data_IF_653380057617
#
_entry.id   IF_653380057617
#
_cell.length_a   1.000
_cell.length_b   1.000
_cell.length_c   1.000
_cell.angle_alpha   90.00
_cell.angle_beta   90.00
_cell.angle_gamma   90.00
#
_symmetry.space_group_name_H-M   'P 1'
#
loop_
_entity.id
_entity.type
_entity.pdbx_description
1 polymer ?
#
# COMPACT_ATOMS: atom_id res chain seq x y z
N UNK A 1 2.16 -1.28 -28.57
CA UNK A 1 3.37 -0.40 -28.34
C UNK A 1 1.84 0.62 -27.43
N UNK A 2 2.88 0.72 -25.72
CA UNK A 2 1.77 1.59 -24.77
C UNK A 2 1.92 3.33 -25.47
N UNK A 3 1.27 3.89 -25.46
CA UNK A 3 1.39 5.05 -25.49
C UNK A 3 1.89 5.69 -24.37
N UNK A 4 2.78 6.76 -24.22
CA UNK A 4 3.67 7.44 -23.13
C UNK A 4 3.03 8.50 -22.92
N UNK A 5 1.62 8.88 -23.52
CA UNK A 5 0.85 9.79 -22.52
C UNK A 5 0.21 8.90 -21.37
N UNK A 6 0.25 7.18 -21.40
CA UNK A 6 -0.37 6.81 -20.04
C UNK A 6 0.04 6.35 -19.28
N UNK A 7 1.68 6.51 -19.40
CA UNK A 7 2.44 5.67 -18.20
C UNK A 7 2.35 7.07 -16.79
N UNK A 8 2.27 6.24 -15.74
CA UNK A 8 2.11 6.87 -14.09
C UNK A 8 3.23 7.71 -14.04
N UNK A 9 2.92 8.89 -13.49
CA UNK A 9 4.15 10.10 -13.59
C UNK A 9 3.78 10.32 -12.23
N UNK A 10 4.47 11.41 -11.30
CA UNK A 10 4.40 11.49 -10.14
C UNK A 10 3.88 13.24 -10.12
N UNK A 11 2.91 13.30 -8.65
CA UNK A 11 2.27 14.57 -8.83
C UNK A 11 2.99 14.42 -7.46
N UNK A 12 3.55 16.25 -7.22
CA UNK A 12 4.27 16.76 -5.98
C UNK A 12 3.28 16.49 -5.07
N UNK A 13 4.13 15.81 -3.76
CA UNK A 13 3.27 16.30 -2.45
C UNK A 13 2.23 15.02 -2.42
N UNK A 14 1.85 14.25 -3.73
CA UNK A 14 0.56 13.38 -3.90
C UNK A 14 1.03 11.90 -4.22
N UNK A 15 1.67 11.77 -5.07
CA UNK A 15 2.18 10.62 -5.39
C UNK A 15 4.00 10.54 -5.93
N UNK A 16 4.42 9.50 -5.29
CA UNK A 16 5.79 9.55 -5.74
C UNK A 16 5.63 8.56 -7.11
N UNK A 17 6.98 8.45 -7.96
CA UNK A 17 6.27 7.42 -8.98
C UNK A 17 7.99 7.81 -9.30
N UNK A 18 8.65 6.31 -9.51
CA UNK A 18 9.96 6.05 -9.49
C UNK A 18 10.23 4.76 -10.32
N UNK A 19 11.56 4.61 -11.31
CA UNK A 19 11.49 3.26 -11.94
C UNK A 19 12.99 3.02 -11.61
N UNK A 20 13.38 1.45 -11.03
CA UNK A 20 14.69 1.23 -11.13
C UNK A 20 14.74 0.09 -12.19
N UNK A 21 16.18 -0.11 -12.59
CA UNK A 21 16.58 -1.25 -13.35
C UNK A 21 16.20 -0.87 -14.58
N UNK A 22 16.09 -1.92 -15.25
CA UNK A 22 16.21 -1.77 -17.09
C UNK A 22 17.29 -1.98 -17.57
N UNK A 23 17.40 -3.05 -18.71
CA UNK A 23 18.42 -3.04 -19.48
C UNK A 23 18.66 -1.39 -20.14
N UNK A 24 20.12 -0.96 -19.49
CA UNK A 24 20.78 0.39 -20.51
C UNK A 24 20.64 1.32 -19.38
N UNK A 25 21.72 2.30 -19.04
CA UNK A 25 22.17 3.02 -18.17
C UNK A 25 20.87 4.53 -18.29
N UNK A 26 22.18 5.89 -17.82
CA UNK A 26 20.58 6.95 -17.86
C UNK A 26 20.34 6.93 -19.47
N UNK A 27 19.20 6.90 -19.81
CA UNK A 27 18.65 7.08 -20.87
C UNK A 27 17.87 8.00 -22.06
N UNK A 28 18.20 8.11 -22.83
CA UNK A 28 17.79 9.26 -23.83
C UNK A 28 16.98 8.78 -24.77
N UNK A 29 16.43 7.33 -24.57
CA UNK A 29 15.24 6.57 -25.45
C UNK A 29 14.24 6.42 -24.66
N UNK A 30 12.90 5.75 -25.64
CA UNK A 30 11.57 5.35 -24.95
C UNK A 30 12.03 4.94 -23.59
N UNK A 31 10.80 5.03 -22.81
CA UNK A 31 10.61 4.47 -21.55
C UNK A 31 10.00 2.79 -21.86
N UNK A 32 10.99 1.95 -21.28
CA UNK A 32 10.58 0.76 -21.47
C UNK A 32 9.26 0.29 -20.61
N UNK A 33 8.16 -0.04 -20.87
CA UNK A 33 7.32 -1.16 -19.50
C UNK A 33 7.62 -1.86 -18.67
N UNK A 34 7.50 -1.46 -17.23
CA UNK A 34 8.01 -1.97 -16.52
C UNK A 34 7.57 -3.52 -16.16
N UNK A 35 8.23 -4.47 -15.75
CA UNK A 35 7.98 -5.92 -15.58
C UNK A 35 7.50 -6.26 -14.03
N UNK A 36 7.60 -5.25 -13.10
CA UNK A 36 7.05 -5.42 -11.74
C UNK A 36 6.54 -3.89 -11.33
N UNK A 37 5.42 -4.25 -10.46
CA UNK A 37 5.07 -2.94 -10.29
C UNK A 37 4.89 -2.89 -8.50
N UNK A 38 5.70 -2.20 -7.70
CA UNK A 38 5.12 -1.76 -6.23
C UNK A 38 4.85 -0.75 -5.90
N UNK A 39 3.54 -1.29 -5.30
CA UNK A 39 2.22 -0.03 -4.65
C UNK A 39 2.40 0.07 -3.51
N UNK A 40 2.41 1.47 -3.18
CA UNK A 40 2.31 1.64 -1.54
C UNK A 40 1.10 2.59 -1.30
N UNK A 41 0.12 2.19 -1.14
CA UNK A 41 -1.34 3.15 -1.05
C UNK A 41 -1.31 3.90 0.52
N UNK A 42 -1.10 3.19 1.26
CA UNK A 42 -0.22 3.76 2.20
C UNK A 42 1.21 4.25 2.88
N UNK A 43 1.72 4.54 1.84
CA UNK A 43 3.37 5.06 1.79
C UNK A 43 3.43 6.06 2.02
N UNK A 44 2.70 7.35 3.35
CA UNK A 44 2.89 8.01 3.39
C UNK A 44 3.45 8.02 4.89
N UNK A 45 4.84 7.95 5.28
CA UNK A 45 4.32 7.50 6.87
C UNK A 45 5.57 8.61 7.43
N UNK A 46 6.29 9.77 7.34
CA UNK A 46 6.77 10.86 7.75
C UNK A 46 6.03 11.80 8.51
N UNK A 47 6.23 12.21 9.51
CA UNK A 47 5.91 13.35 10.33
C UNK A 47 5.31 14.75 9.32
N UNK A 48 6.51 15.09 8.59
CA UNK A 48 6.05 15.58 7.36
C UNK A 48 4.84 15.62 6.30
N UNK A 49 4.57 14.06 5.91
CA UNK A 49 3.63 13.97 5.32
C UNK A 49 2.48 14.14 6.36
N UNK A 50 2.12 14.16 6.81
CA UNK A 50 0.89 14.45 7.87
C UNK A 50 0.87 15.92 8.13
N UNK A 51 1.81 16.73 8.77
CA UNK A 51 1.58 17.68 8.81
C UNK A 51 1.70 19.50 7.77
N UNK A 52 2.01 18.36 6.58
CA UNK A 52 1.90 18.75 5.49
C UNK A 52 0.30 19.36 4.61
N UNK A 53 -0.35 18.19 5.32
CA UNK A 53 -1.63 18.37 4.93
C UNK A 53 -2.48 18.28 5.92
N UNK A 54 -2.32 18.11 7.22
CA UNK A 54 -3.26 18.19 7.98
C UNK A 54 -3.20 19.64 8.47
N UNK A 55 -2.09 20.95 8.46
CA UNK A 55 -1.93 22.04 8.73
C UNK A 55 -2.92 22.92 7.34
N UNK A 56 -3.26 22.20 6.19
CA UNK A 56 -4.23 22.82 5.16
C UNK A 56 -5.91 22.69 6.03
N UNK A 57 -6.17 21.16 6.68
CA UNK A 57 -7.81 20.84 7.04
C UNK A 57 -8.16 22.42 7.70
N UNK A 58 -9.55 22.47 7.74
CA UNK A 58 -10.59 23.83 7.96
C UNK A 58 -11.16 22.60 8.73
N UNK A 59 -11.31 21.47 8.66
CA UNK A 59 -12.59 20.77 9.68
C UNK A 59 -11.04 20.56 11.42
N UNK A 60 -11.94 20.65 12.12
CA UNK A 60 -11.54 20.57 13.59
C UNK A 60 -10.76 19.10 13.62
N UNK A 61 -9.58 18.74 13.79
CA UNK A 61 -9.32 17.30 14.18
C UNK A 61 -9.16 16.88 15.52
N UNK A 62 -9.42 15.91 15.60
CA UNK A 62 -9.20 15.29 17.02
C UNK A 62 -7.88 15.59 17.80
N UNK A 63 -7.74 15.90 18.81
CA UNK A 63 -6.79 16.14 19.68
C UNK A 63 -5.42 15.07 19.46
N UNK A 64 -4.19 15.38 19.32
CA UNK A 64 -3.34 14.45 19.17
C UNK A 64 -3.33 13.34 17.88
N UNK A 65 -3.96 13.71 17.31
CA UNK A 65 -4.89 12.78 15.88
C UNK A 65 -3.47 12.20 15.21
N UNK A 66 -2.11 13.11 15.46
CA UNK A 66 -0.86 12.44 14.77
C UNK A 66 -0.89 11.04 15.73
N UNK A 67 -0.62 10.92 16.75
CA UNK A 67 -0.48 9.04 17.33
C UNK A 67 -1.34 8.94 16.39
N UNK A 68 -2.40 8.68 16.29
CA UNK A 68 -3.50 7.63 15.71
C UNK A 68 -2.74 7.47 14.26
N UNK A 69 -1.82 8.49 13.54
CA UNK A 69 -1.44 8.84 12.24
C UNK A 69 -0.43 7.83 12.38
N UNK A 70 0.34 7.76 13.14
CA UNK A 70 1.85 6.76 13.01
C UNK A 70 1.55 5.32 13.38
N UNK A 71 0.42 5.20 14.19
CA UNK A 71 -0.63 3.87 14.63
C UNK A 71 -1.58 3.63 12.86
N UNK A 72 -1.97 4.11 12.07
CA UNK A 72 -2.84 3.55 11.12
C UNK A 72 -2.00 3.95 9.70
N UNK A 73 -0.43 4.19 9.61
CA UNK A 73 0.16 3.93 8.38
C UNK A 73 1.32 2.93 8.63
N UNK A 74 1.38 2.73 7.50
CA UNK A 74 1.87 1.59 6.71
C UNK A 74 3.54 1.81 7.07
N UNK A 75 4.28 1.96 8.42
CA UNK A 75 5.41 1.90 8.57
C UNK A 75 6.36 1.29 8.22
N UNK A 76 7.62 1.79 7.89
CA UNK A 76 8.77 0.40 7.20
C UNK A 76 8.75 0.36 5.52
N UNK A 77 7.21 0.33 5.01
CA UNK A 77 7.06 0.20 3.43
C UNK A 77 7.14 0.81 2.81
N UNK A 78 7.69 2.12 2.52
CA UNK A 78 8.73 2.87 1.89
C UNK A 78 9.73 2.65 1.57
N UNK A 79 10.42 1.65 2.66
CA UNK A 79 12.26 1.38 2.63
C UNK A 79 11.95 -0.30 2.36
N UNK A 80 10.93 -1.07 2.84
CA UNK A 80 10.79 -2.44 1.93
C UNK A 80 10.47 -2.20 0.94
N UNK A 81 9.93 -1.19 0.31
CA UNK A 81 9.58 -1.10 -1.42
C UNK A 81 11.00 -0.88 -2.04
N UNK A 82 10.98 -0.33 -1.44
CA UNK A 82 13.09 0.45 -2.13
C UNK A 82 14.00 -0.51 -2.42
N UNK A 83 13.84 -1.21 -1.07
CA UNK A 83 15.07 -2.49 -1.33
C UNK A 83 14.47 -3.26 -1.96
N UNK A 84 13.16 -3.63 -1.74
CA UNK A 84 12.99 -4.66 -2.75
C UNK A 84 12.87 -4.42 -4.15
N UNK A 85 12.21 -3.26 -5.00
CA UNK A 85 12.38 -2.92 -6.00
C UNK A 85 14.42 -2.84 -6.05
N UNK A 86 15.24 -1.94 -5.48
CA UNK A 86 16.34 -2.30 -6.12
C UNK A 86 17.27 -3.55 -6.12
N UNK A 87 16.73 -4.66 -5.13
CA UNK A 87 16.97 -6.16 -5.20
C UNK A 87 16.44 -7.35 -6.29
N UNK A 88 15.22 -6.53 -7.02
CA UNK A 88 14.72 -7.50 -7.86
C UNK A 88 15.41 -6.50 -9.24
N UNK A 89 15.85 -5.49 -9.27
CA UNK A 89 16.67 -4.71 -10.48
C UNK A 89 17.72 -4.80 -10.63
N UNK A 90 18.53 -5.17 -9.54
CA UNK A 90 20.29 -5.36 -9.50
C UNK A 90 20.62 -6.79 -8.69
N UNK A 91 20.32 -7.81 -9.13
CA UNK A 91 20.19 -8.87 -7.81
C UNK A 91 21.61 -8.89 -7.35
N UNK A 92 22.61 -8.76 -8.23
CA UNK A 92 23.58 -9.19 -8.15
C UNK A 92 24.29 -8.39 -7.18
N UNK A 93 23.93 -7.40 -6.95
CA UNK A 93 24.46 -6.12 -5.79
C UNK A 93 24.50 -6.99 -4.48
N UNK A 94 23.33 -7.72 -4.04
CA UNK A 94 22.65 -8.22 -3.01
C UNK A 94 22.94 -9.64 -3.04
N UNK A 95 24.31 -10.44 -3.61
CA UNK A 95 24.84 -11.57 -3.94
C UNK A 95 24.68 -12.39 -2.28
N UNK A 96 25.08 -11.49 -1.44
CA UNK A 96 25.12 -12.39 -0.09
C UNK A 96 23.82 -12.61 0.16
N UNK A 97 22.85 -11.42 0.16
CA UNK A 97 21.28 -11.67 0.74
C UNK A 97 20.72 -13.08 0.09
N UNK A 98 20.79 -12.68 -1.73
CA UNK A 98 20.13 -13.48 -2.73
C UNK A 98 20.39 -14.90 -3.24
N UNK A 99 21.97 -15.15 -2.59
CA UNK A 99 22.55 -16.46 -3.25
C UNK A 99 22.27 -16.30 -4.77
N UNK A 100 21.78 -17.92 -5.12
CA UNK A 100 21.70 -18.18 -6.47
C UNK A 100 20.63 -17.13 -7.12
N UNK A 101 19.93 -16.24 -6.38
CA UNK A 101 18.99 -15.80 -7.37
C UNK A 101 19.38 -14.45 -7.90
N UNK A 102 20.96 -14.03 -7.31
CA UNK A 102 21.55 -13.04 -7.61
C UNK A 102 22.29 -13.50 -9.34
N UNK A 103 22.12 -14.46 -9.82
CA UNK A 103 22.56 -14.54 -10.82
C UNK A 103 21.23 -14.76 -12.03
N UNK A 104 20.19 -14.52 -11.26
CA UNK A 104 19.36 -13.68 -12.15
C UNK A 104 19.33 -12.32 -13.17
N UNK A 105 18.91 -12.20 -14.24
CA UNK A 105 18.73 -10.90 -14.76
C UNK A 105 17.67 -9.84 -14.07
N UNK A 106 18.42 -8.77 -13.91
CA UNK A 106 17.17 -8.01 -12.94
C UNK A 106 16.21 -7.44 -13.87
N UNK A 107 15.22 -7.08 -13.02
CA UNK A 107 14.20 -6.48 -13.83
C UNK A 107 13.57 -5.28 -13.56
N UNK A 108 12.78 -4.52 -14.34
CA UNK A 108 12.47 -3.49 -14.85
C UNK A 108 11.47 -2.99 -13.30
N UNK A 109 11.48 -2.31 -12.28
CA UNK A 109 10.41 -2.29 -11.75
C UNK A 109 9.81 -0.93 -11.18
N UNK A 110 8.89 -0.60 -11.58
CA UNK A 110 8.06 0.55 -11.25
C UNK A 110 7.62 0.66 -9.39
N UNK A 111 8.20 1.90 -8.61
CA UNK A 111 7.50 2.06 -7.59
C UNK A 111 6.31 3.24 -7.73
N UNK A 112 5.04 3.09 -7.07
CA UNK A 112 4.04 3.97 -6.79
C UNK A 112 3.80 4.53 -5.48
N UNK A 113 4.04 5.13 -4.95
CA UNK A 113 3.75 5.60 -3.68
C UNK A 113 3.24 6.92 -3.30
N UNK A 114 1.74 6.60 -2.33
CA UNK A 114 1.30 7.45 -2.12
C UNK A 114 2.13 8.21 -1.36
N UNK A 115 1.72 9.55 -1.11
CA UNK A 115 2.11 11.08 -0.18
C UNK A 115 0.98 11.18 0.51
N UNK A 116 0.02 10.56 0.75
CA UNK A 116 -1.66 10.98 1.42
C UNK A 116 -1.71 10.23 2.74
N UNK A 117 -1.71 11.11 4.24
CA UNK A 117 -1.91 10.46 4.79
C UNK A 117 -3.33 9.40 4.87
N UNK A 118 -3.11 8.19 5.55
CA UNK A 118 -3.97 7.38 5.49
C UNK A 118 -5.31 8.05 6.56
N UNK A 119 -4.60 8.41 7.70
CA UNK A 119 -5.75 9.08 8.84
C UNK A 119 -6.78 9.96 7.97
N UNK A 120 -6.39 10.65 6.64
CA UNK A 120 -7.11 12.01 6.33
C UNK A 120 -8.25 11.37 4.97
N UNK A 121 -7.51 10.09 4.17
CA UNK A 121 -7.82 9.51 3.16
C UNK A 121 -7.64 8.25 2.82
N UNK A 122 -8.35 7.04 3.16
CA UNK A 122 -7.54 5.88 2.71
C UNK A 122 -7.26 5.75 1.03
N UNK A 123 -6.16 5.51 0.58
CA UNK A 123 -5.61 5.58 -1.01
C UNK A 123 -6.33 4.32 -1.28
N UNK A 124 -6.13 3.07 -0.40
CA UNK A 124 -7.06 1.37 -1.11
C UNK A 124 -8.19 0.93 -0.79
N UNK A 125 -8.64 2.69 -1.08
CA UNK A 125 -10.67 2.26 -1.33
C UNK A 125 -10.98 2.98 -2.38
N UNK A 126 -11.88 2.24 -2.88
CA UNK A 126 -12.65 2.96 -3.87
C UNK A 126 -13.93 3.73 -3.97
N UNK A 127 -14.59 3.26 -2.71
CA UNK A 127 -15.85 3.44 -2.28
C UNK A 127 -16.04 3.12 -0.47
N UNK A 128 -16.92 3.56 -0.17
CA UNK A 128 -16.78 3.36 1.30
C UNK A 128 -17.67 1.84 1.66
N UNK A 129 -16.81 1.05 2.40
CA UNK A 129 -17.66 -0.24 2.83
C UNK A 129 -18.95 -0.33 3.29
N UNK A 130 -19.77 -1.36 2.93
CA UNK A 130 -20.36 -1.55 3.53
C UNK A 130 -20.81 -1.46 5.03
N UNK A 131 -21.74 -1.11 5.84
CA UNK A 131 -21.77 -1.00 7.31
C UNK A 131 -21.83 -2.55 7.85
N UNK A 132 -21.43 -2.76 9.12
CA UNK A 132 -20.74 -4.20 9.28
C UNK A 132 -19.62 -4.84 8.51
N UNK A 133 -19.24 -4.42 7.38
CA UNK A 133 -17.83 -4.96 6.61
C UNK A 133 -16.38 -5.42 7.85
N UNK A 134 -16.46 -4.68 8.80
CA UNK A 134 -15.18 -4.78 9.90
C UNK A 134 -14.11 -3.88 9.00
N UNK A 135 -14.51 -2.68 7.98
CA UNK A 135 -13.45 -2.04 7.28
C UNK A 135 -13.87 -0.37 7.62
N UNK A 136 -12.36 0.43 8.00
CA UNK A 136 -13.11 1.76 7.91
C UNK A 136 -13.65 2.82 6.69
N UNK A 137 -14.01 3.76 6.53
CA UNK A 137 -14.58 4.26 5.30
C UNK A 137 -13.65 5.20 4.77
N UNK A 138 -13.62 5.25 3.42
CA UNK A 138 -12.54 5.53 2.74
C UNK A 138 -12.32 7.29 3.71
N UNK A 139 -13.36 7.83 4.22
CA UNK A 139 -12.68 9.78 5.19
C UNK A 139 -13.46 9.70 6.08
N UNK A 140 -12.12 9.81 6.81
CA UNK A 140 -13.02 9.42 8.56
C UNK A 140 -14.17 10.88 8.59
N UNK A 141 -14.83 10.26 9.79
CA UNK A 141 -15.71 11.01 10.19
C UNK A 141 -15.50 12.52 10.37
N UNK A 142 -14.55 13.00 11.25
CA UNK A 142 -14.01 14.47 11.59
C UNK A 142 -13.70 15.17 10.73
N UNK A 143 -13.16 14.88 9.24
CA UNK A 143 -13.35 15.47 8.38
C UNK A 143 -14.68 16.35 8.01
N UNK A 144 -15.33 17.57 8.18
CA UNK A 144 -16.95 18.06 8.11
C UNK A 144 -16.89 19.43 7.45
N UNK A 145 -15.38 19.74 6.94
CA UNK A 145 -15.86 21.09 5.91
C UNK A 145 -15.87 20.55 4.88
N UNK A 146 -16.93 21.39 4.07
CA UNK A 146 -16.82 20.79 2.56
C UNK A 146 -15.83 20.92 1.64
N UNK A 147 -14.98 22.22 1.81
CA UNK A 147 -13.87 22.10 1.18
C UNK A 147 -12.59 20.94 1.09
N UNK A 148 -12.53 20.64 2.66
CA UNK A 148 -11.64 19.64 2.44
C UNK A 148 -12.09 18.11 2.10
N UNK A 149 -13.42 18.27 1.97
CA UNK A 149 -13.88 16.87 1.72
C UNK A 149 -13.62 17.07 0.18
N UNK A 150 -13.91 18.03 -0.86
CA UNK A 150 -13.43 18.20 -1.93
C UNK A 150 -11.77 18.03 -2.25
N UNK A 151 -10.85 18.61 -1.67
CA UNK A 151 -9.54 18.52 -1.29
C UNK A 151 -9.08 17.30 -1.16
N UNK A 152 -9.60 16.24 -0.01
CA UNK A 152 -9.11 15.30 -0.07
C UNK A 152 -9.68 14.43 -1.24
N UNK A 153 -10.80 14.13 -1.44
CA UNK A 153 -11.33 13.57 -2.87
C UNK A 153 -10.61 13.82 -4.57
N UNK A 154 -10.38 15.23 -4.11
CA UNK A 154 -9.50 15.22 -5.72
C UNK A 154 -7.85 14.29 -5.26
N UNK A 155 -7.57 14.91 -4.05
CA UNK A 155 -5.96 14.20 -4.25
C UNK A 155 -6.37 12.60 -4.22
N UNK A 156 -7.31 12.20 -3.77
CA UNK A 156 -7.59 10.48 -3.81
C UNK A 156 -7.81 10.00 -5.26
N UNK A 157 -8.84 10.66 -5.92
CA UNK A 157 -8.71 10.26 -7.17
C UNK A 157 -7.45 10.48 -8.18
N UNK A 158 -6.94 11.86 -7.98
CA UNK A 158 -5.12 11.53 -8.23
C UNK A 158 -4.21 10.77 -8.13
N UNK A 159 -4.43 10.13 -6.83
CA UNK A 159 -3.66 8.95 -6.57
C UNK A 159 -4.26 7.80 -7.48
N UNK A 160 -5.65 7.34 -7.41
CA UNK A 160 -6.00 6.19 -8.07
C UNK A 160 -5.78 6.43 -9.35
N UNK A 161 -5.63 7.43 -10.37
CA UNK A 161 -5.63 7.61 -11.22
C UNK A 161 -3.99 7.35 -11.82
N UNK A 162 -2.90 7.62 -11.04
CA UNK A 162 -1.53 6.89 -11.31
C UNK A 162 -1.27 5.65 -10.70
N UNK A 163 -2.01 5.33 -9.85
CA UNK A 163 -2.31 4.06 -9.79
C UNK A 163 -2.20 3.04 -10.80
N UNK A 164 -3.42 2.99 -11.35
CA UNK A 164 -4.25 2.50 -12.18
C UNK A 164 -3.24 2.42 -13.45
N UNK A 165 -2.66 3.83 -13.80
CA UNK A 165 -1.80 3.61 -15.23
C UNK A 165 -0.60 2.68 -14.83
N UNK A 166 -0.49 2.50 -13.47
CA UNK A 166 0.84 1.65 -13.13
C UNK A 166 0.54 0.70 -12.97
N UNK A 167 -0.62 -0.42 -12.78
CA UNK A 167 -1.36 -1.13 -12.89
C UNK A 167 -1.03 -1.55 -14.15
N UNK A 168 -2.25 -0.82 -15.24
CA UNK A 168 -2.07 -0.87 -16.72
C UNK A 168 -1.00 -1.27 -17.15
N UNK A 169 0.08 -0.20 -17.30
CA UNK A 169 1.31 -0.03 -18.12
C UNK A 169 2.17 -1.62 -17.58
N UNK A 170 2.12 -1.97 -16.55
CA UNK A 170 2.81 -3.39 -15.97
C UNK A 170 1.96 -4.95 -16.32
N UNK A 171 0.48 -4.36 -16.43
CA UNK A 171 -0.25 -5.53 -16.80
C UNK A 171 -0.30 -6.03 -18.34
N UNK A 172 -0.03 -4.74 -19.29
CA UNK A 172 0.09 -4.68 -20.75
C UNK A 172 0.96 -5.42 -21.26
N UNK A 173 2.32 -5.02 -20.37
CA UNK A 173 3.63 -5.95 -20.60
C UNK A 173 4.06 -7.43 -20.34
N UNK A 174 2.75 -8.01 -19.72
CA UNK A 174 2.79 -9.54 -18.97
C UNK A 174 3.28 -9.35 -17.64
N UNK A 175 3.39 -8.42 -17.14
CA UNK A 175 4.10 -8.13 -15.23
C UNK A 175 3.58 -8.08 -14.61
N UNK A 176 4.01 -7.88 -13.55
CA UNK A 176 3.40 -8.41 -12.08
C UNK A 176 3.29 -7.39 -11.01
N UNK A 177 2.08 -7.45 -10.17
CA UNK A 177 2.21 -5.89 -9.37
C UNK A 177 2.26 -7.02 -7.90
N UNK A 178 2.62 -5.56 -7.25
CA UNK A 178 2.28 -6.11 -5.66
C UNK A 178 1.48 -4.78 -4.80
N UNK A 179 0.84 -5.16 -4.23
CA UNK A 179 0.26 -3.69 -2.86
C UNK A 179 0.89 -4.17 -2.07
N UNK A 180 1.63 -3.17 -1.38
CA UNK A 180 2.75 -3.66 -0.37
C UNK A 180 1.95 -3.11 1.30
N UNK A 181 1.71 -3.38 2.23
CA UNK A 181 1.28 -2.85 3.11
C UNK A 181 1.85 -3.86 4.46
N UNK A 182 1.80 -2.77 5.60
CA UNK A 182 2.18 -3.31 6.78
C UNK A 182 0.79 -2.76 7.42
N UNK A 183 0.85 -3.65 9.09
CA UNK A 183 0.03 -3.79 10.17
C UNK A 183 0.31 -4.27 11.44
N UNK A 184 -0.32 -3.14 12.29
CA UNK A 184 -0.08 -3.70 13.47
C UNK A 184 -0.25 -5.27 13.93
N UNK A 185 0.88 -6.03 14.86
CA UNK A 185 0.91 -7.40 14.95
C UNK A 185 -0.06 -7.88 16.20
N UNK A 186 -0.78 -6.75 16.48
CA UNK A 186 -2.58 -7.50 16.95
C UNK A 186 -3.82 -6.78 16.52
N UNK A 187 -4.68 -7.36 16.46
CA UNK A 187 -5.83 -6.55 15.70
C UNK A 187 -6.73 -5.91 16.70
N UNK A 188 -7.48 -4.59 16.43
CA UNK A 188 -8.12 -3.73 17.57
C UNK A 188 -9.34 -4.03 16.97
N UNK A 189 -10.44 -3.89 17.21
CA UNK A 189 -11.22 -4.01 16.44
C UNK A 189 -12.47 -2.52 16.64
N UNK A 190 -11.96 -1.80 15.67
CA UNK A 190 -12.27 -0.52 15.48
C UNK A 190 -13.14 -0.44 13.91
N UNK A 191 -14.36 -0.21 14.13
CA UNK A 191 -15.18 -0.57 13.05
C UNK A 191 -15.29 0.88 12.41
N UNK A 192 -15.08 2.48 13.13
CA UNK A 192 -15.38 3.53 12.70
C UNK A 192 -13.93 4.70 13.16
N UNK A 193 -13.72 5.48 12.44
CA UNK A 193 -12.46 6.26 12.72
C UNK A 193 -13.37 7.94 13.11
N UNK A 194 -13.57 7.85 14.26
CA UNK A 194 -14.30 9.20 14.40
C UNK A 194 -13.30 10.20 15.49
N UNK A 195 -14.05 11.00 16.02
CA UNK A 195 -13.33 12.38 16.81
C UNK A 195 -12.73 11.65 18.15
N UNK A 196 -13.12 10.21 18.93
CA UNK A 196 -12.29 9.64 19.97
C UNK A 196 -11.56 8.40 19.51
N UNK A 197 -11.20 8.29 18.45
CA UNK A 197 -9.94 7.34 17.51
C UNK A 197 -8.62 7.28 18.81
N UNK A 198 -7.93 8.22 19.33
CA UNK A 198 -7.16 8.28 19.66
C UNK A 198 -6.92 7.40 21.08
N UNK A 199 -8.25 8.09 21.79
CA UNK A 199 -8.51 7.61 23.09
C UNK A 199 -9.08 6.15 22.60
N UNK A 200 -9.73 5.73 21.95
CA UNK A 200 -10.53 4.08 21.88
C UNK A 200 -8.92 3.43 21.80
N UNK A 201 -8.42 3.77 20.73
CA UNK A 201 -6.81 3.05 20.31
C UNK A 201 -6.06 2.66 21.90
N UNK A 202 -5.96 3.63 22.84
CA UNK A 202 -5.37 3.87 23.81
C UNK A 202 -5.44 3.18 24.84
N UNK A 203 -7.21 3.11 25.13
CA UNK A 203 -8.13 2.01 26.06
C UNK A 203 -7.35 0.84 25.36
N UNK A 204 -7.67 0.19 24.07
CA UNK A 204 -7.74 -0.98 24.17
C UNK A 204 -5.91 -1.48 24.48
N UNK A 205 -5.03 -0.38 23.43
CA UNK A 205 -3.99 -1.10 24.30
C UNK A 205 -3.57 -1.10 25.65
N UNK A 206 -4.00 -0.90 26.81
CA UNK A 206 -4.13 -1.11 27.64
C UNK A 206 -3.94 -2.73 28.31
N UNK A 207 -4.58 -3.55 27.30
CA UNK A 207 -4.26 -4.68 27.92
C UNK A 207 -4.18 -5.55 26.97
N UNK A 208 -2.82 -5.38 26.03
CA UNK A 208 -2.41 -5.93 24.60
C UNK A 208 -2.57 -7.23 24.49
N UNK A 209 -2.69 -8.08 25.39
CA UNK A 209 -2.79 -9.53 25.88
C UNK A 209 -3.70 -10.18 25.31
N UNK A 210 -4.85 -9.47 25.51
CA UNK A 210 -6.26 -9.65 25.49
C UNK A 210 -6.82 -9.74 23.74
N UNK A 211 -5.80 -9.29 22.50
CA UNK A 211 -5.82 -8.79 21.28
C UNK A 211 -5.16 -10.02 20.81
N UNK A 212 -5.87 -10.06 19.76
CA UNK A 212 -5.79 -11.10 19.09
C UNK A 212 -4.51 -11.06 18.31
N UNK A 213 -3.80 -11.97 18.05
CA UNK A 213 -2.19 -11.73 17.60
C UNK A 213 -2.60 -12.05 15.83
N UNK A 214 -1.57 -11.36 14.80
CA UNK A 214 -1.78 -11.46 13.50
C UNK A 214 -0.53 -12.46 12.93
N UNK A 215 -0.33 -12.94 11.96
CA UNK A 215 0.63 -13.34 11.21
C UNK A 215 1.33 -12.27 11.18
N UNK A 216 3.11 -12.78 11.17
CA UNK A 216 3.63 -11.90 10.85
C UNK A 216 3.62 -11.31 9.40
N UNK A 217 3.53 -12.57 8.53
CA UNK A 217 3.21 -11.77 7.20
C UNK A 217 1.82 -12.71 6.74
N UNK A 218 1.00 -11.87 5.68
CA UNK A 218 -0.39 -12.31 5.35
C UNK A 218 -0.22 -12.07 4.02
N UNK A 219 -0.63 -12.79 3.14
CA UNK A 219 -0.23 -12.81 2.10
C UNK A 219 -2.01 -13.02 1.15
N UNK A 220 -2.60 -11.49 0.95
CA UNK A 220 -4.13 -11.49 0.60
C UNK A 220 -4.50 -11.64 -0.56
N UNK A 221 -5.02 -13.21 -1.00
CA UNK A 221 -5.31 -13.35 -1.75
C UNK A 221 -6.63 -13.90 -2.73
N UNK A 222 -7.67 -14.16 -1.47
CA UNK A 222 -8.70 -14.41 -1.26
C UNK A 222 -10.10 -13.25 -1.32
N UNK A 223 -10.65 -12.99 -1.87
CA UNK A 223 -11.77 -12.37 -1.72
C UNK A 223 -12.95 -12.67 -0.26
N UNK A 224 -13.66 -11.87 -0.51
CA UNK A 224 -14.55 -12.63 1.20
C UNK A 224 -15.31 -13.59 0.79
N UNK A 225 -15.60 -13.72 -0.38
CA UNK A 225 -16.21 -15.05 -0.93
C UNK A 225 -15.39 -16.26 -0.79
N UNK A 226 -14.15 -16.02 -0.81
CA UNK A 226 -12.96 -16.93 -0.99
C UNK A 226 -12.31 -17.66 -2.21
N UNK A 227 -13.11 -16.60 -3.34
CA UNK A 227 -12.84 -16.55 -4.85
C UNK A 227 -11.01 -16.27 -4.63
N UNK A 228 -10.12 -16.77 -5.26
CA UNK A 228 -9.05 -16.64 -5.50
C UNK A 228 -8.33 -15.80 -6.45
N UNK A 229 -7.62 -14.78 -6.23
CA UNK A 229 -7.98 -12.92 -6.65
C UNK A 229 -6.21 -13.22 -7.41
N UNK A 230 -4.95 -14.15 -6.64
CA UNK A 230 -3.65 -14.42 -7.41
C UNK A 230 -2.82 -15.91 -7.51
N UNK A 231 -2.15 -15.55 -8.50
CA UNK A 231 -2.01 -17.06 -8.48
C UNK A 231 -1.20 -17.86 -7.76
N UNK A 232 -2.27 -19.06 -7.23
CA UNK A 232 -2.12 -19.75 -6.08
C UNK A 232 -0.46 -20.32 -5.93
N UNK A 233 -0.02 -20.59 -6.97
CA UNK A 233 1.94 -21.10 -7.19
C UNK A 233 2.79 -20.06 -6.52
N UNK A 234 2.06 -18.65 -7.20
CA UNK A 234 3.07 -17.92 -6.47
C UNK A 234 2.67 -17.85 -5.09
N UNK A 235 1.82 -17.46 -4.44
CA UNK A 235 1.09 -17.45 -3.53
C UNK A 235 1.81 -18.60 -2.41
N UNK A 236 1.86 -20.06 -2.48
CA UNK A 236 2.26 -20.98 -1.40
C UNK A 236 3.55 -20.85 -1.58
N UNK A 237 4.80 -20.35 -2.66
CA UNK A 237 5.75 -20.14 -2.87
C UNK A 237 6.59 -18.85 -2.24
N UNK A 238 5.94 -17.49 -1.92
CA UNK A 238 6.10 -17.08 -1.16
C UNK A 238 6.27 -17.33 0.06
N UNK A 239 5.09 -17.92 0.55
CA UNK A 239 4.33 -18.49 2.06
C UNK A 239 5.62 -19.31 2.55
N UNK A 240 5.86 -20.10 1.55
CA UNK A 240 6.87 -21.21 1.83
C UNK A 240 8.31 -21.04 2.22
N UNK A 241 8.87 -19.44 1.13
CA UNK A 241 9.60 -18.65 1.99
C UNK A 241 9.98 -18.10 3.34
N UNK A 242 8.77 -17.59 2.87
CA UNK A 242 8.65 -16.95 4.78
C UNK A 242 8.95 -18.08 5.71
N UNK A 243 8.24 -19.11 5.23
CA UNK A 243 8.44 -20.09 6.35
C UNK A 243 9.92 -20.45 6.52
N UNK A 244 10.30 -21.11 5.69
CA UNK A 244 11.83 -21.65 5.64
C UNK A 244 12.55 -20.61 6.53
N UNK A 245 12.33 -19.34 6.67
CA UNK A 245 13.19 -18.38 7.42
C UNK A 245 12.84 -18.07 8.46
N UNK A 246 11.57 -19.28 8.94
CA UNK A 246 10.98 -19.50 10.21
C UNK A 246 10.12 -17.88 10.81
N UNK A 247 9.44 -17.33 9.91
CA UNK A 247 8.49 -15.99 9.71
C UNK A 247 7.38 -16.93 9.75
N UNK A 248 6.06 -15.96 10.07
CA UNK A 248 4.90 -17.01 10.40
C UNK A 248 3.86 -16.34 9.25
N UNK A 249 3.68 -16.78 8.12
CA UNK A 249 3.27 -16.71 6.49
C UNK A 249 1.78 -17.11 7.05
N UNK A 250 0.77 -16.68 6.44
CA UNK A 250 -0.43 -16.82 6.06
C UNK A 250 -0.84 -16.44 4.72
N UNK A 251 -2.32 -17.32 4.83
CA UNK A 251 -2.82 -16.62 3.54
C UNK A 251 -4.51 -16.21 3.83
N UNK A 252 -4.47 -14.74 3.49
CA UNK A 252 -5.99 -13.62 3.67
C UNK A 252 -6.58 -14.36 5.12
N UNK A 253 -5.39 -14.37 6.12
CA UNK A 253 -6.10 -14.84 7.51
C UNK A 253 -6.78 -13.62 8.18
N UNK A 254 -5.93 -12.62 8.08
CA UNK A 254 -6.45 -11.20 8.81
C UNK A 254 -7.27 -10.75 8.08
N UNK A 255 -7.06 -9.99 6.66
CA UNK A 255 -8.13 -9.48 5.74
C UNK A 255 -8.32 -10.59 4.59
N UNK A 256 -9.10 -9.82 4.25
CA UNK A 256 -9.81 -10.38 2.88
C UNK A 256 -10.16 -9.51 1.45
N UNK A 257 -9.83 -9.94 0.47
CA UNK A 257 -9.21 -8.53 -0.39
C UNK A 257 -10.99 -8.29 -1.01
N UNK A 258 -11.12 -7.39 0.02
CA UNK A 258 -12.84 -6.70 0.13
C UNK A 258 -13.09 -5.72 -1.87
N UNK A 259 -13.83 -5.74 -2.04
CA UNK A 259 -14.40 -5.24 -3.99
C UNK A 259 -14.23 -3.83 -3.16
N UNK A 260 -14.20 -3.00 -2.42
CA UNK A 260 -13.93 -1.97 -2.39
C UNK A 260 -12.51 -1.29 -2.19
N UNK A 261 -11.55 -2.74 -1.94
CA UNK A 261 -10.46 -1.93 -1.76
C UNK A 261 -9.65 -1.85 -3.25
N UNK A 262 -8.76 -0.93 -3.53
CA UNK A 262 -8.36 -0.34 -4.89
C UNK A 262 -7.38 -1.55 -5.31
N UNK A 263 -6.65 -2.41 -4.58
CA UNK A 263 -6.00 -3.66 -5.08
C UNK A 263 -7.25 -5.05 -5.39
N UNK A 264 -8.38 -4.91 -4.67
CA UNK A 264 -8.96 -5.57 -5.43
C UNK A 264 -9.84 -5.23 -7.22
N UNK A 265 -9.48 -4.08 -7.43
CA UNK A 265 -10.43 -3.81 -8.46
C UNK A 265 -9.26 -4.19 -10.01
N UNK A 266 -7.86 -3.62 -9.32
CA UNK A 266 -6.80 -4.71 -9.92
C UNK A 266 -6.08 -5.86 -10.17
N UNK A 267 -6.81 -6.48 -9.44
CA UNK A 267 -6.77 -7.50 -8.93
C UNK A 267 -7.58 -9.03 -10.15
N UNK A 268 -8.65 -7.80 -10.80
CA UNK A 268 -9.77 -8.57 -11.59
C UNK A 268 -9.67 -8.35 -13.00
#
# INVERSE_FOLDING_TARGET
MVNPSTLAAPIAGVVDVYRVGGRGGPRSGPLVPADLLIELPHGATTAYDYHRLAGRMRSVLPPNLVEFYFVNTDVGTPEVGALLAAMLAEPWRYRDDLGAFADRAGRSVLVVRSRIPRTLVDCNRTDDPPAGSGLTGMIPGYIRDAGDLALLRQLHSAYLATARAGWEEVIAAGGRGLSLHSYAPRTVAIERVTDSIVDELRAAWQQPELLPLRPEVDVIDLDPAGVQRADPALVDAVVAEFARDGVTAARSQTYRLHPVAFSAEVAN
#
